data_IF_613426030817
#
_entry.id   IF_613426030817
#
_cell.length_a   1.000
_cell.length_b   1.000
_cell.length_c   1.000
_cell.angle_alpha   90.00
_cell.angle_beta   90.00
_cell.angle_gamma   90.00
#
_symmetry.space_group_name_H-M   'P 1'
#
loop_
_entity.id
_entity.type
_entity.pdbx_description
1 polymer ?
#
# COMPACT_ATOMS: atom_id res chain seq x y z
N UNK A 1 -30.09 -11.28 -8.05
CA UNK A 1 -29.40 -11.62 -7.76
C UNK A 1 -28.19 -10.08 -7.63
N UNK A 2 -27.17 -10.66 -6.79
CA UNK A 2 -26.71 -9.26 -6.37
C UNK A 2 -24.91 -9.50 -7.04
N UNK A 3 -24.83 -8.32 -7.76
CA UNK A 3 -23.53 -8.56 -8.71
C UNK A 3 -22.73 -7.60 -7.81
N UNK A 4 -22.72 -7.53 -6.48
CA UNK A 4 -21.45 -6.88 -5.66
C UNK A 4 -20.29 -8.11 -5.83
N UNK A 5 -19.09 -7.82 -5.65
CA UNK A 5 -18.01 -8.83 -5.45
C UNK A 5 -18.06 -8.87 -3.67
N UNK A 6 -17.74 -9.78 -2.98
CA UNK A 6 -16.98 -10.14 -1.96
C UNK A 6 -15.65 -9.36 -1.81
N UNK A 7 -15.80 -8.77 -0.75
CA UNK A 7 -14.54 -7.96 -0.44
C UNK A 7 -13.92 -8.10 0.98
N UNK A 8 -12.20 -8.76 1.16
CA UNK A 8 -11.12 -8.97 2.02
C UNK A 8 -10.92 -7.67 2.63
N UNK A 9 -11.10 -7.23 3.88
CA UNK A 9 -10.66 -5.52 4.56
C UNK A 9 -9.40 -6.36 5.39
N UNK A 10 -8.55 -5.71 5.33
CA UNK A 10 -7.01 -5.82 6.28
C UNK A 10 -7.37 -4.63 7.48
N UNK A 11 -6.73 -4.41 8.70
CA UNK A 11 -7.14 -3.65 9.51
C UNK A 11 -6.45 -2.56 9.25
N UNK A 12 -7.14 -1.44 9.61
CA UNK A 12 -6.96 0.37 10.05
C UNK A 12 -5.11 0.14 10.03
N UNK A 13 -4.94 0.99 9.69
CA UNK A 13 -3.16 0.98 9.68
C UNK A 13 -2.79 3.03 9.50
N UNK A 14 -1.76 3.15 10.76
CA UNK A 14 -1.67 4.56 10.07
C UNK A 14 -0.18 4.40 9.90
N UNK A 15 0.98 4.52 8.76
CA UNK A 15 1.82 4.13 7.87
C UNK A 15 2.43 5.13 8.74
N UNK A 16 3.80 4.75 8.74
CA UNK A 16 5.20 6.45 9.15
C UNK A 16 5.99 6.03 8.05
N UNK A 17 6.54 7.36 8.08
CA UNK A 17 7.74 7.44 6.90
C UNK A 17 8.72 6.23 7.57
N UNK A 18 9.22 5.99 6.23
CA UNK A 18 10.76 5.21 6.90
C UNK A 18 11.69 5.89 6.90
N UNK A 19 11.80 7.08 6.52
CA UNK A 19 13.11 7.74 6.21
C UNK A 19 13.04 8.52 7.74
N UNK A 20 12.31 8.58 8.08
CA UNK A 20 12.28 9.07 10.42
C UNK A 20 13.21 8.06 10.97
N UNK A 21 13.36 6.67 10.55
CA UNK A 21 14.48 6.02 11.53
C UNK A 21 15.26 5.71 10.71
N UNK A 22 15.38 6.66 10.02
CA UNK A 22 16.73 6.10 8.60
C UNK A 22 17.89 7.11 8.65
N UNK A 23 19.17 6.97 9.53
CA UNK A 23 20.52 8.16 9.16
C UNK A 23 20.94 8.04 7.87
N UNK A 24 20.53 8.76 7.01
CA UNK A 24 20.65 8.51 5.38
C UNK A 24 21.57 10.27 5.44
N UNK A 25 22.84 10.73 5.80
CA UNK A 25 23.19 11.76 5.50
C UNK A 25 23.56 12.16 3.97
N UNK A 26 22.64 13.09 3.14
CA UNK A 26 23.34 13.97 2.31
C UNK A 26 22.20 13.52 1.56
N UNK A 27 20.99 12.91 1.54
CA UNK A 27 20.16 12.37 0.23
C UNK A 27 19.08 13.26 0.35
N UNK A 28 18.58 13.99 -0.60
CA UNK A 28 17.26 14.94 -0.50
C UNK A 28 15.88 14.18 -0.79
N UNK A 29 14.77 13.52 -0.36
CA UNK A 29 13.69 13.12 -0.88
C UNK A 29 12.36 13.72 -1.04
N UNK A 30 11.00 13.68 -1.47
CA UNK A 30 10.11 13.84 -1.16
C UNK A 30 9.27 13.22 -0.20
N UNK A 31 9.94 12.05 0.17
CA UNK A 31 9.85 11.62 1.63
C UNK A 31 9.68 12.06 2.92
N UNK A 32 10.91 13.37 2.85
CA UNK A 32 11.16 13.90 3.87
C UNK A 32 10.20 14.98 3.81
N UNK A 33 10.00 15.66 4.95
CA UNK A 33 8.64 16.57 4.83
C UNK A 33 9.46 17.48 4.86
N UNK A 34 10.65 18.48 5.08
CA UNK A 34 11.13 19.48 4.65
C UNK A 34 11.48 19.49 3.00
N UNK A 35 11.78 18.53 2.12
CA UNK A 35 12.30 18.54 0.87
C UNK A 35 10.99 18.60 0.31
N UNK A 36 9.53 17.70 0.64
CA UNK A 36 8.39 17.87 0.03
C UNK A 36 7.36 19.18 0.17
N UNK A 37 8.27 20.09 1.22
CA UNK A 37 7.69 21.24 1.89
C UNK A 37 8.16 22.11 0.36
N UNK A 38 9.49 22.34 0.22
CA UNK A 38 9.84 22.85 -0.70
C UNK A 38 9.23 23.05 -2.20
N UNK A 39 8.72 21.29 -2.52
CA UNK A 39 8.51 21.01 -3.71
C UNK A 39 6.90 21.36 -4.07
N UNK A 40 6.06 21.75 -2.35
CA UNK A 40 5.02 22.71 -2.59
C UNK A 40 3.95 21.26 -2.42
N UNK A 41 4.48 20.53 -1.52
CA UNK A 41 3.52 19.62 -1.11
C UNK A 41 3.06 19.57 0.39
N UNK A 42 2.46 19.35 1.23
CA UNK A 42 2.05 19.49 2.26
C UNK A 42 2.31 18.70 3.32
N UNK A 43 3.36 17.70 3.11
CA UNK A 43 4.19 16.81 4.08
C UNK A 43 4.77 15.43 2.95
N UNK A 44 5.89 15.27 3.44
CA UNK A 44 6.16 13.89 2.50
C UNK A 44 5.62 12.85 2.64
N UNK A 45 5.37 12.46 1.20
CA UNK A 45 4.17 11.27 1.13
C UNK A 45 4.97 9.78 1.27
N UNK A 46 4.06 8.62 2.01
CA UNK A 46 4.91 7.58 2.43
C UNK A 46 4.93 6.89 1.18
N UNK A 47 5.88 5.92 1.66
CA UNK A 47 6.62 5.44 0.47
C UNK A 47 5.76 4.14 -0.08
N UNK A 48 5.59 4.20 -1.18
CA UNK A 48 5.25 2.70 -2.28
C UNK A 48 5.27 1.25 -1.56
N UNK A 49 6.66 0.98 -1.20
CA UNK A 49 7.19 -0.52 -0.44
C UNK A 49 6.16 -0.59 0.89
N UNK A 50 5.91 0.83 1.31
CA UNK A 50 5.01 0.77 2.52
C UNK A 50 3.38 0.14 2.71
N UNK A 51 2.80 0.99 1.00
CA UNK A 51 1.86 0.73 0.98
C UNK A 51 1.53 -0.72 0.10
N UNK A 52 2.33 -1.38 -0.50
CA UNK A 52 2.31 -2.98 -0.97
C UNK A 52 2.34 -3.95 0.04
N UNK A 53 3.16 -3.34 1.16
CA UNK A 53 3.25 -4.26 2.28
C UNK A 53 2.28 -4.50 3.05
N UNK A 54 1.22 -3.96 2.97
CA UNK A 54 -0.61 -4.01 2.87
C UNK A 54 -1.12 -5.08 3.26
N UNK A 55 -0.82 -5.32 1.28
CA UNK A 55 -1.85 -6.65 0.68
C UNK A 55 -1.59 -7.97 1.26
N UNK A 56 0.01 -8.18 1.43
CA UNK A 56 0.26 -9.82 0.91
C UNK A 56 -0.69 -10.38 2.16
N UNK A 57 -0.92 -9.88 3.07
CA UNK A 57 -1.61 -11.05 4.13
C UNK A 57 -3.06 -10.95 3.78
N UNK A 58 -3.73 -10.44 2.86
CA UNK A 58 -4.85 -10.16 2.00
C UNK A 58 -4.93 -11.68 1.31
N UNK A 59 -3.60 -11.26 -0.26
CA UNK A 59 -3.56 -11.92 -0.86
C UNK A 59 -3.03 -13.05 -0.51
N UNK A 60 -2.67 -13.71 0.66
CA UNK A 60 -2.38 -14.57 1.04
C UNK A 60 -3.42 -15.92 1.25
N UNK A 61 -4.54 -15.09 1.80
CA UNK A 61 -6.18 -15.97 2.15
C UNK A 61 -6.68 -16.39 1.13
N UNK A 62 -6.25 -15.34 -0.09
CA UNK A 62 -6.78 -15.60 -1.49
C UNK A 62 -6.15 -16.90 -2.40
N UNK A 63 -5.19 -16.78 -2.04
CA UNK A 63 -4.16 -17.62 -2.88
C UNK A 63 -3.21 -18.42 -2.48
N UNK A 64 -3.17 -18.43 -0.70
CA UNK A 64 -2.34 -19.49 -0.26
C UNK A 64 -0.58 -18.82 -0.27
N UNK A 65 -0.16 -19.58 -0.29
CA UNK A 65 1.81 -20.19 -0.94
C UNK A 65 1.57 -19.54 -2.21
N UNK A 66 0.88 -19.72 -3.21
CA UNK A 66 1.03 -19.68 -4.80
C UNK A 66 1.37 -17.36 -4.42
N UNK A 67 0.71 -17.05 -4.04
CA UNK A 67 0.78 -15.79 -3.65
C UNK A 67 2.42 -15.28 -3.77
N UNK A 68 3.40 -15.69 -2.69
CA UNK A 68 4.73 -15.50 -2.51
C UNK A 68 5.38 -16.43 -3.47
N UNK A 69 4.67 -17.31 -4.28
CA UNK A 69 5.60 -18.36 -5.33
C UNK A 69 5.64 -17.56 -6.52
N UNK A 70 4.47 -16.87 -6.93
CA UNK A 70 4.10 -16.33 -8.29
C UNK A 70 3.65 -15.62 -8.69
N UNK A 71 3.38 -14.43 -7.27
CA UNK A 71 2.08 -13.24 -7.19
C UNK A 71 3.03 -12.32 -7.69
N UNK A 72 2.09 -11.31 -8.02
CA UNK A 72 2.36 -10.02 -9.16
C UNK A 72 1.26 -8.83 -8.58
N UNK A 73 2.21 -7.83 -8.29
CA UNK A 73 1.39 -6.36 -8.05
C UNK A 73 1.41 -5.37 -8.52
N UNK A 74 0.29 -4.70 -9.52
CA UNK A 74 0.44 -3.24 -9.96
C UNK A 74 -0.64 -2.41 -9.36
N UNK A 75 0.37 -1.30 -9.00
CA UNK A 75 -0.69 0.03 -9.09
C UNK A 75 -0.28 0.81 -9.33
N UNK A 76 -1.28 1.90 -9.07
CA UNK A 76 -0.95 3.22 -9.36
C UNK A 76 -1.47 4.21 -8.13
N UNK A 77 -0.60 4.73 -7.85
CA UNK A 77 -0.94 6.13 -6.59
C UNK A 77 -1.62 7.30 -6.89
N UNK A 78 -2.78 7.22 -7.14
CA UNK A 78 -4.08 8.11 -7.33
C UNK A 78 -3.78 9.78 -6.17
N UNK A 79 -3.26 9.05 -4.97
CA UNK A 79 -3.38 10.31 -3.85
C UNK A 79 -2.40 9.98 -2.85
N UNK A 80 -2.13 10.87 -2.71
CA UNK A 80 -0.60 11.04 -1.62
C UNK A 80 -1.03 10.93 -0.24
N UNK A 81 -0.51 9.16 0.49
CA UNK A 81 -0.96 9.36 1.83
C UNK A 81 0.65 10.15 2.49
N UNK A 82 -0.09 10.67 3.59
CA UNK A 82 1.05 11.42 5.09
C UNK A 82 0.55 10.72 6.11
N UNK A 83 2.29 10.75 6.98
CA UNK A 83 2.45 10.11 8.51
C UNK A 83 0.82 10.81 9.21
N UNK A 84 0.62 10.09 9.91
CA UNK A 84 -0.73 10.41 10.61
C UNK A 84 -2.22 9.84 9.93
N UNK A 85 -2.43 10.10 8.50
CA UNK A 85 -3.45 9.28 8.36
C UNK A 85 -3.70 7.56 8.03
N UNK A 86 -4.68 7.51 8.15
CA UNK A 86 -5.37 6.28 8.19
C UNK A 86 -5.63 5.85 6.94
N UNK A 87 -5.16 4.35 7.02
CA UNK A 87 -5.06 3.98 5.35
C UNK A 87 -5.82 2.03 5.97
N UNK A 88 -6.49 1.76 4.92
CA UNK A 88 -6.81 0.24 5.00
C UNK A 88 -6.75 -0.32 3.64
N UNK A 89 -6.18 -1.70 3.39
CA UNK A 89 -6.42 -2.41 2.10
C UNK A 89 -7.84 -3.01 1.79
N UNK A 90 -7.81 -3.14 1.07
CA UNK A 90 -8.85 -3.75 0.54
C UNK A 90 -8.19 -5.03 -0.74
N UNK A 91 -9.28 -6.40 -0.86
CA UNK A 91 -8.47 -7.25 -2.08
C UNK A 91 -10.40 -7.42 -2.24
N UNK A 92 -11.06 -7.48 -3.33
CA UNK A 92 -12.09 -8.37 -3.98
C UNK A 92 -11.90 -9.87 -3.89
N UNK A 93 -12.61 -10.95 -3.54
CA UNK A 93 -12.93 -12.31 -3.24
C UNK A 93 -12.60 -12.40 -5.01
N UNK A 94 -11.94 -13.28 -5.92
CA UNK A 94 -12.03 -13.78 -7.14
C UNK A 94 -12.96 -14.94 -6.89
N UNK A 95 -13.72 -15.13 -7.85
CA UNK A 95 -14.08 -16.47 -8.07
C UNK A 95 -12.89 -17.73 -8.64
N UNK A 96 -13.57 -18.43 -7.94
CA UNK A 96 -12.39 -19.98 -7.70
C UNK A 96 -11.81 -20.27 -9.38
N UNK A 97 -10.50 -20.22 -9.24
CA UNK A 97 -9.74 -20.64 -10.47
C UNK A 97 -9.29 -19.13 -10.97
N UNK A 98 -9.51 -18.22 -10.73
CA UNK A 98 -9.48 -16.53 -10.79
C UNK A 98 -7.36 -16.52 -10.97
N UNK A 99 -7.31 -16.01 -11.63
CA UNK A 99 -5.50 -15.70 -11.68
C UNK A 99 -5.32 -14.15 -11.24
N UNK A 100 -6.49 -13.22 -11.08
CA UNK A 100 -6.40 -11.95 -10.86
C UNK A 100 -7.35 -11.40 -9.85
N UNK A 101 -7.29 -10.45 -9.40
CA UNK A 101 -8.29 -9.61 -8.45
C UNK A 101 -7.80 -8.45 -8.57
N UNK A 102 -8.52 -7.16 -8.20
CA UNK A 102 -8.55 -5.94 -7.89
C UNK A 102 -7.59 -6.05 -6.38
N UNK A 103 -7.54 -5.02 -5.95
CA UNK A 103 -6.85 -4.44 -4.54
C UNK A 103 -6.91 -2.99 -4.50
#
# INVERSE_FOLDING_TARGET
MFNTPLILSGPLRRPRQMLADQEYGGHASIHDDATAEKLGLSAGPIEGPTHFSLFPPLLRRIWGQAWFERGCISSHYLNMVVEGEAVRAFAEIPPEGATSTRV
#
